data_IF_273169689183
#
_entry.id   IF_273169689183
#
_cell.length_a   1.000
_cell.length_b   1.000
_cell.length_c   1.000
_cell.angle_alpha   90.00
_cell.angle_beta   90.00
_cell.angle_gamma   90.00
#
_symmetry.space_group_name_H-M   'P 1'
#
loop_
_entity.id
_entity.type
_entity.pdbx_description
1 polymer ?
#
# COMPACT_ATOMS: atom_id res chain seq x y z
N UNK A 1 6.87 -23.27 17.74
CA UNK A 1 7.08 -22.51 18.43
C UNK A 1 7.58 -21.61 17.26
N UNK A 2 7.18 -19.84 17.25
CA UNK A 2 7.47 -19.35 15.88
C UNK A 2 9.16 -18.78 16.54
N UNK A 3 10.15 -17.84 15.51
CA UNK A 3 11.05 -18.18 16.27
C UNK A 3 10.73 -16.36 16.46
N UNK A 4 11.63 -16.17 17.27
CA UNK A 4 11.57 -14.72 18.17
C UNK A 4 12.77 -14.07 17.22
N UNK A 5 12.65 -12.68 16.87
CA UNK A 5 13.81 -11.59 16.22
C UNK A 5 14.45 -11.73 17.32
N UNK A 6 15.57 -11.36 16.88
CA UNK A 6 16.81 -10.86 17.48
C UNK A 6 16.99 -9.36 17.55
N UNK A 7 17.72 -9.33 19.03
CA UNK A 7 17.56 -7.47 19.34
C UNK A 7 18.41 -6.30 18.11
N UNK A 8 19.14 -7.02 17.80
CA UNK A 8 20.41 -6.46 17.18
C UNK A 8 20.32 -7.11 15.49
N UNK A 9 19.62 -7.66 14.93
CA UNK A 9 20.11 -8.12 13.83
C UNK A 9 20.81 -7.60 12.50
N UNK A 10 22.06 -8.46 12.24
CA UNK A 10 22.90 -7.62 10.90
C UNK A 10 22.40 -8.48 9.38
N UNK A 11 22.31 -9.72 9.27
CA UNK A 11 22.07 -10.49 8.54
C UNK A 11 20.93 -10.62 8.27
N UNK A 12 20.17 -10.35 6.87
CA UNK A 12 18.64 -9.79 6.90
C UNK A 12 18.18 -10.37 5.68
N UNK A 13 17.27 -11.13 5.28
CA UNK A 13 16.30 -10.93 4.00
C UNK A 13 15.35 -9.93 3.98
N UNK A 14 14.96 -9.64 2.63
CA UNK A 14 14.28 -8.49 2.47
C UNK A 14 12.86 -9.20 1.35
N UNK A 15 11.63 -9.24 2.02
CA UNK A 15 10.35 -9.26 1.25
C UNK A 15 9.46 -8.57 0.52
N UNK A 16 9.62 -7.95 -0.62
CA UNK A 16 8.69 -7.19 -1.36
C UNK A 16 8.24 -7.27 -2.32
N UNK A 17 7.32 -6.78 -3.35
CA UNK A 17 7.09 -6.58 -4.59
C UNK A 17 6.68 -5.19 -5.23
N UNK A 18 6.02 -4.23 -4.57
CA UNK A 18 5.46 -2.87 -5.14
C UNK A 18 6.51 -1.49 -5.00
N UNK A 19 6.04 -0.71 -5.82
CA UNK A 19 6.70 0.05 -5.51
C UNK A 19 7.42 1.02 -4.13
N UNK A 20 6.25 0.65 -3.40
CA UNK A 20 6.58 0.96 -1.95
C UNK A 20 7.16 0.58 -1.16
N UNK A 21 7.74 -0.96 -1.46
CA UNK A 21 8.77 -1.89 -0.83
C UNK A 21 10.30 -1.27 -1.48
N UNK A 22 10.34 -0.28 -2.19
CA UNK A 22 11.95 0.40 -2.75
C UNK A 22 12.22 0.88 -2.02
N UNK A 23 11.96 1.89 -1.79
CA UNK A 23 12.52 2.93 -0.42
C UNK A 23 13.01 1.94 0.81
N UNK A 24 12.17 1.29 1.71
CA UNK A 24 12.84 0.52 2.72
C UNK A 24 14.13 -0.15 2.50
N UNK A 25 14.17 -0.81 1.41
CA UNK A 25 15.07 -2.39 1.01
C UNK A 25 16.77 -1.47 0.81
N UNK A 26 16.54 -0.11 -0.12
CA UNK A 26 17.58 0.65 -0.53
C UNK A 26 18.42 1.20 0.50
N UNK A 27 17.07 2.07 1.74
CA UNK A 27 17.67 2.39 2.96
C UNK A 27 18.12 1.44 3.80
N UNK A 28 17.97 0.29 3.98
CA UNK A 28 18.39 -0.91 4.55
C UNK A 28 20.13 -1.36 4.17
N UNK A 29 20.03 -1.23 2.74
CA UNK A 29 21.16 -1.28 1.89
C UNK A 29 21.91 -0.03 2.40
N UNK A 30 21.81 1.36 2.26
CA UNK A 30 22.83 1.83 2.33
C UNK A 30 23.22 1.98 3.74
N UNK A 31 22.25 1.83 5.13
CA UNK A 31 22.87 1.53 6.29
C UNK A 31 23.49 0.70 6.63
N UNK A 32 23.75 -0.44 5.43
CA UNK A 32 24.86 -1.11 5.53
C UNK A 32 24.58 -2.87 6.32
N UNK A 33 23.63 -2.88 6.56
CA UNK A 33 22.95 -4.46 6.80
C UNK A 33 23.26 -5.42 5.24
N UNK A 34 23.76 -6.45 5.84
CA UNK A 34 24.08 -7.70 4.84
C UNK A 34 22.55 -7.86 4.43
N UNK A 35 22.76 -7.76 4.09
CA UNK A 35 20.83 -8.39 2.61
C UNK A 35 21.09 -9.76 1.97
N UNK A 36 21.13 -10.64 2.69
CA UNK A 36 21.52 -11.94 1.83
C UNK A 36 20.47 -12.14 0.94
N UNK A 37 18.92 -11.97 1.27
CA UNK A 37 18.43 -12.30 -0.26
C UNK A 37 17.68 -11.28 -0.20
N UNK A 38 16.59 -10.89 -1.31
CA UNK A 38 15.66 -10.53 -1.43
C UNK A 38 14.33 -11.14 -2.24
N UNK A 39 13.45 -11.76 -1.67
CA UNK A 39 12.12 -12.14 -2.04
C UNK A 39 11.45 -11.26 -3.01
N UNK A 40 10.68 -11.49 -3.40
CA UNK A 40 9.89 -10.90 -4.62
C UNK A 40 9.05 -11.86 -5.69
N UNK A 41 7.26 -11.45 -6.15
CA UNK A 41 6.86 -11.77 -6.59
C UNK A 41 7.63 -12.60 -8.23
N UNK A 42 7.47 -13.50 -8.85
CA UNK A 42 7.59 -13.65 -10.71
C UNK A 42 7.43 -12.54 -11.11
N UNK A 43 8.18 -12.23 -12.35
CA UNK A 43 7.77 -11.15 -13.38
C UNK A 43 6.66 -11.50 -14.01
N UNK A 44 5.23 -10.81 -14.03
CA UNK A 44 4.50 -10.84 -14.70
C UNK A 44 3.75 -9.65 -15.69
N UNK A 45 3.10 -10.06 -16.38
CA UNK A 45 2.36 -8.80 -17.35
C UNK A 45 1.71 -8.13 -16.66
N UNK A 46 2.10 -6.72 -16.84
CA UNK A 46 2.03 -5.14 -16.68
C UNK A 46 1.57 -4.16 -17.64
N UNK A 47 -0.08 -4.01 -17.31
CA UNK A 47 -0.73 -2.92 -18.38
C UNK A 47 -1.41 -3.61 -19.26
N UNK A 48 -1.47 -2.89 -20.71
CA UNK A 48 -1.94 -3.64 -21.44
C UNK A 48 -0.99 -5.00 -22.43
N UNK A 49 0.79 -4.12 -22.03
CA UNK A 49 1.55 -5.32 -22.83
C UNK A 49 1.21 -7.02 -22.78
N UNK A 50 1.74 -7.35 -23.51
CA UNK A 50 2.07 -9.11 -23.16
C UNK A 50 3.56 -9.47 -22.91
N UNK A 51 4.38 -8.30 -22.93
CA UNK A 51 5.66 -8.39 -22.14
C UNK A 51 6.01 -9.00 -20.76
N UNK A 52 6.73 -9.51 -20.12
CA UNK A 52 6.74 -9.98 -18.69
C UNK A 52 8.00 -8.59 -18.38
N UNK A 53 7.25 -7.87 -17.07
CA UNK A 53 7.98 -6.86 -16.59
C UNK A 53 8.86 -7.27 -14.98
N UNK A 54 9.87 -7.20 -14.36
CA UNK A 54 10.23 -7.39 -13.29
C UNK A 54 9.33 -7.00 -12.08
N UNK A 55 9.64 -6.83 -10.81
CA UNK A 55 8.52 -6.37 -9.59
C UNK A 55 9.91 -4.49 -9.85
N UNK A 56 9.15 -3.69 -9.06
CA UNK A 56 10.15 -2.72 -8.85
C UNK A 56 10.96 -3.17 -7.67
N UNK A 57 10.76 -4.07 -6.74
CA UNK A 57 11.57 -4.54 -5.95
C UNK A 57 12.70 -5.57 -6.65
N UNK A 58 12.41 -6.22 -7.26
CA UNK A 58 13.52 -7.07 -8.30
C UNK A 58 14.87 -6.25 -9.12
N UNK A 59 13.99 -4.93 -9.58
CA UNK A 59 14.41 -3.59 -11.22
C UNK A 59 15.71 -3.09 -9.29
N UNK A 60 15.21 -3.06 -7.91
CA UNK A 60 15.88 -2.24 -7.09
C UNK A 60 17.51 -3.58 -6.62
N UNK A 61 17.07 -4.58 -6.18
CA UNK A 61 17.70 -5.95 -6.15
C UNK A 61 19.07 -6.09 -6.41
N UNK A 62 18.87 -5.85 -8.11
CA UNK A 62 19.44 -6.13 -9.32
C UNK A 62 20.41 -5.02 -9.47
N UNK A 63 19.61 -3.45 -9.75
CA UNK A 63 20.69 -2.33 -9.41
C UNK A 63 21.58 -2.37 -8.02
N UNK A 64 21.64 -2.96 -6.69
CA UNK A 64 22.17 -2.83 -5.49
C UNK A 64 23.20 -4.13 -5.83
N UNK A 65 22.97 -5.14 -6.56
CA UNK A 65 23.67 -6.28 -6.69
C UNK A 65 23.33 -7.53 -6.03
N UNK A 66 22.20 -7.56 -5.13
CA UNK A 66 21.62 -8.20 -4.44
C UNK A 66 20.60 -9.52 -5.12
N UNK A 67 21.17 -10.52 -4.22
CA UNK A 67 20.30 -11.91 -5.13
C UNK A 67 18.83 -11.90 -4.82
N UNK A 68 18.50 -12.22 -6.16
CA UNK A 68 16.55 -12.68 -6.12
C UNK A 68 16.26 -13.60 -6.06
N UNK A 69 15.17 -13.93 -5.27
CA UNK A 69 14.59 -15.29 -5.26
C UNK A 69 12.71 -14.97 -5.39
N UNK A 70 11.83 -15.68 -6.07
CA UNK A 70 11.11 -16.03 -5.86
C UNK A 70 9.96 -16.94 -5.53
N UNK A 71 10.86 -17.67 -4.19
CA UNK A 71 10.44 -19.08 -3.59
C UNK A 71 10.97 -18.40 -1.88
N UNK A 72 10.09 -17.73 -0.84
CA UNK A 72 9.95 -17.75 0.43
C UNK A 72 11.17 -18.89 1.21
N UNK A 73 10.99 -19.90 0.45
CA UNK A 73 11.79 -20.59 1.27
C UNK A 73 13.20 -20.99 1.06
N UNK A 74 13.43 -19.86 0.22
CA UNK A 74 15.30 -19.87 -0.45
C UNK A 74 15.54 -18.88 1.25
N UNK A 75 14.69 -18.40 1.56
CA UNK A 75 15.45 -17.19 3.50
C UNK A 75 16.00 -18.21 3.69
N UNK A 76 15.91 -19.80 4.15
CA UNK A 76 15.94 -20.27 5.29
C UNK A 76 17.54 -21.48 5.22
N UNK A 77 18.08 -20.98 3.56
CA UNK A 77 19.49 -21.31 2.78
C UNK A 77 20.61 -19.82 3.35
N UNK A 78 20.00 -18.77 3.90
CA UNK A 78 20.68 -17.68 3.79
C UNK A 78 21.73 -17.38 4.98
N UNK A 79 21.15 -18.40 6.14
CA UNK A 79 22.04 -17.67 7.22
C UNK A 79 21.25 -16.51 7.95
N UNK A 80 20.24 -15.58 7.37
CA UNK A 80 19.54 -14.71 7.99
C UNK A 80 19.36 -14.47 9.39
N UNK A 81 19.09 -13.97 9.70
CA UNK A 81 18.91 -13.43 11.44
C UNK A 81 17.51 -12.79 11.33
N UNK A 82 17.35 -12.34 10.63
CA UNK A 82 15.57 -11.70 10.44
C UNK A 82 15.30 -11.40 9.52
N UNK A 83 13.54 -11.51 8.84
CA UNK A 83 13.20 -11.24 7.31
C UNK A 83 12.44 -9.77 7.97
N UNK A 84 12.45 -9.02 6.90
CA UNK A 84 11.81 -7.77 6.74
C UNK A 84 11.06 -7.94 5.47
N UNK A 85 9.90 -7.73 6.01
CA UNK A 85 8.66 -7.61 5.01
C UNK A 85 7.99 -6.38 4.99
N UNK A 86 7.40 -5.52 3.64
CA UNK A 86 7.08 -4.58 3.04
C UNK A 86 6.43 -4.90 1.68
N UNK A 87 4.91 -4.99 1.90
CA UNK A 87 4.27 -5.27 0.80
C UNK A 87 4.02 -6.15 -0.04
N UNK A 88 4.83 -7.70 0.95
CA UNK A 88 5.01 -8.80 -0.25
C UNK A 88 4.03 -9.72 -1.23
N UNK A 89 2.87 -9.88 -0.33
CA UNK A 89 1.38 -9.96 -0.74
C UNK A 89 1.11 -11.41 -0.94
N UNK A 90 1.85 -11.85 -0.07
CA UNK A 90 1.45 -13.53 0.06
C UNK A 90 1.96 -14.11 1.69
N UNK A 91 0.92 -14.72 2.00
CA UNK A 91 1.43 -15.22 3.46
C UNK A 91 2.73 -16.04 3.67
N UNK A 92 3.34 -15.65 4.52
CA UNK A 92 4.61 -17.05 5.06
C UNK A 92 4.19 -17.80 5.72
N UNK A 93 4.40 -19.08 5.65
CA UNK A 93 3.62 -20.05 6.41
C UNK A 93 4.79 -20.56 7.28
N UNK A 94 3.60 -21.29 8.41
CA UNK A 94 4.49 -21.38 9.42
C UNK A 94 5.86 -22.43 9.18
N UNK A 95 6.18 -23.35 8.62
CA UNK A 95 7.50 -23.85 8.69
C UNK A 95 8.23 -23.06 8.30
N UNK A 96 8.33 -21.75 7.97
CA UNK A 96 9.40 -20.90 7.43
C UNK A 96 9.02 -19.86 8.40
N UNK A 97 7.84 -19.38 9.37
CA UNK A 97 7.88 -19.08 10.70
C UNK A 97 8.59 -19.18 12.04
N UNK A 98 8.82 -20.58 11.81
CA UNK A 98 9.00 -21.19 13.13
C UNK A 98 10.67 -21.37 13.11
N UNK A 99 11.45 -20.83 11.76
CA UNK A 99 12.79 -21.34 11.52
C UNK A 99 13.20 -20.08 11.30
N UNK A 100 12.98 -18.59 10.98
CA UNK A 100 13.20 -17.36 10.88
C UNK A 100 12.11 -16.80 10.96
N UNK A 101 12.68 -15.36 12.25
CA UNK A 101 11.14 -14.20 12.76
C UNK A 101 11.37 -13.22 11.68
N UNK A 102 10.23 -12.83 11.69
CA UNK A 102 10.40 -11.82 10.34
C UNK A 102 9.15 -10.57 10.90
N UNK A 103 9.36 -9.08 10.69
CA UNK A 103 9.05 -7.90 11.02
C UNK A 103 8.54 -7.72 10.07
N UNK A 104 7.19 -7.13 9.66
CA UNK A 104 6.17 -5.99 8.88
C UNK A 104 6.34 -4.60 8.84
N UNK A 105 6.62 -3.83 8.18
CA UNK A 105 6.01 -2.89 8.04
C UNK A 105 4.79 -2.89 7.14
N UNK A 106 3.65 -2.42 8.19
CA UNK A 106 2.26 -1.99 7.91
C UNK A 106 1.98 -0.57 7.81
N UNK A 107 1.32 -0.54 6.93
CA UNK A 107 0.40 1.07 6.73
C UNK A 107 -0.72 1.42 7.68
N UNK A 108 -0.72 0.67 8.79
CA UNK A 108 -1.91 1.59 9.47
C UNK A 108 -1.74 1.29 11.34
N UNK A 109 -2.52 2.20 11.71
CA UNK A 109 -2.14 1.96 13.46
C UNK A 109 -3.10 0.43 13.92
N UNK A 110 -2.31 -0.65 13.93
CA UNK A 110 -2.57 -1.58 14.05
C UNK A 110 -3.18 -1.64 15.77
N UNK A 111 -4.71 -2.35 16.28
CA UNK A 111 -5.28 -3.74 15.37
C UNK A 111 -6.55 -2.81 13.99
N UNK A 112 -6.24 -1.51 13.96
CA UNK A 112 -7.27 -1.35 12.54
C UNK A 112 -6.27 -1.34 11.50
N UNK A 113 -7.63 -1.51 10.37
CA UNK A 113 -6.79 -2.31 9.10
C UNK A 113 -6.35 -2.84 8.93
N UNK A 114 -6.18 -4.09 9.37
CA UNK A 114 -5.46 -5.59 9.21
C UNK A 114 -5.92 -5.49 7.90
N UNK A 115 -4.48 -6.12 6.23
CA UNK A 115 -4.86 -6.33 5.85
C UNK A 115 -4.19 -5.81 4.61
N UNK A 116 -4.73 -5.67 2.97
CA UNK A 116 -3.95 -5.52 2.01
C UNK A 116 -4.16 -3.75 1.36
N UNK A 117 -5.33 -3.13 2.12
CA UNK A 117 -5.55 -1.82 1.14
C UNK A 117 -5.92 -0.90 2.70
N UNK A 118 -4.80 -0.92 3.77
CA UNK A 118 -5.08 0.08 4.52
C UNK A 118 -4.91 1.37 4.54
N UNK A 119 -4.02 1.51 3.52
CA UNK A 119 -4.61 3.45 3.23
C UNK A 119 -5.69 3.96 2.56
N UNK A 120 -5.98 3.09 1.41
CA UNK A 120 -7.34 2.95 1.03
C UNK A 120 -8.58 2.92 1.80
N UNK A 121 -8.95 2.19 2.79
CA UNK A 121 -9.61 2.19 3.91
C UNK A 121 -9.69 3.07 4.58
N UNK A 122 -8.74 3.36 4.88
CA UNK A 122 -8.62 4.91 5.91
C UNK A 122 -9.32 6.01 5.44
N UNK A 123 -9.10 6.45 3.73
CA UNK A 123 -9.16 7.11 3.55
C UNK A 123 -11.03 7.43 3.42
N UNK A 124 -11.44 6.22 2.71
CA UNK A 124 -13.10 6.01 2.60
C UNK A 124 -13.37 5.74 3.54
N UNK A 125 -13.33 5.68 4.91
CA UNK A 125 -13.85 5.47 6.03
C UNK A 125 -13.61 7.32 6.99
N UNK A 126 -13.06 7.96 6.24
CA UNK A 126 -12.64 9.18 6.51
C UNK A 126 -11.72 9.45 7.79
N UNK A 127 -11.04 8.76 7.98
CA UNK A 127 -10.19 8.46 9.57
C UNK A 127 -9.21 10.33 9.04
N UNK A 128 -9.10 10.59 10.44
CA UNK A 128 -8.19 12.19 10.37
C UNK A 128 -6.45 11.85 10.65
N UNK A 129 -6.30 10.74 10.80
CA UNK A 129 -5.25 10.16 11.23
C UNK A 129 -4.67 8.27 11.04
N UNK A 130 -3.68 8.01 10.39
CA UNK A 130 -3.64 6.84 10.28
C UNK A 130 -1.62 6.45 10.75
N UNK A 131 -1.13 5.45 10.40
CA UNK A 131 0.10 5.76 10.98
C UNK A 131 1.14 4.47 10.29
N UNK A 132 1.84 3.85 10.38
CA UNK A 132 2.73 2.58 10.36
C UNK A 132 2.93 2.13 11.83
N UNK A 133 2.76 0.80 11.59
CA UNK A 133 3.53 -0.73 12.87
C UNK A 133 4.43 -1.36 12.14
N UNK A 134 5.67 -1.27 12.98
CA UNK A 134 6.90 -2.60 12.75
C UNK A 134 6.12 -3.66 13.68
N UNK A 135 5.48 -4.75 12.85
CA UNK A 135 5.03 -5.45 13.72
C UNK A 135 6.27 -7.04 13.75
N UNK A 136 6.01 -7.87 14.39
CA UNK A 136 6.23 -9.36 14.37
C UNK A 136 5.14 -10.27 13.48
N UNK A 137 5.17 -11.02 12.36
CA UNK A 137 4.71 -11.69 11.65
C UNK A 137 4.48 -12.98 12.25
N UNK A 138 2.88 -13.23 12.55
CA UNK A 138 2.14 -14.11 12.78
C UNK A 138 1.47 -15.47 11.19
N UNK A 139 0.82 -16.68 11.77
CA UNK A 139 0.37 -16.87 10.95
C UNK A 139 -1.36 -16.27 10.61
N UNK A 140 -1.37 -15.60 11.45
CA UNK A 140 -3.13 -14.86 11.28
C UNK A 140 -2.54 -13.24 10.51
N UNK A 141 -3.74 -12.82 9.66
CA UNK A 141 -3.57 -11.64 9.24
C UNK A 141 -3.31 -10.64 9.60
N UNK A 142 -2.22 -10.09 9.59
CA UNK A 142 -1.91 -8.74 10.77
C UNK A 142 -1.90 -8.67 12.22
N UNK A 143 -1.54 -10.02 12.77
CA UNK A 143 -2.19 -10.27 14.28
C UNK A 143 -1.04 -10.36 14.88
N UNK A 144 0.11 -10.01 14.86
CA UNK A 144 1.09 -9.76 15.79
C UNK A 144 1.50 -9.35 16.72
N UNK A 145 2.34 -8.48 17.42
CA UNK A 145 2.61 -8.15 18.47
C UNK A 145 3.79 -6.82 17.67
N UNK A 146 3.39 -5.75 17.91
CA UNK A 146 3.76 -4.31 17.28
C UNK A 146 4.98 -4.05 18.24
N UNK A 147 6.20 -3.54 17.56
CA UNK A 147 7.59 -2.94 17.86
C UNK A 147 7.21 -2.36 18.29
N UNK A 148 7.08 -1.48 17.37
CA UNK A 148 6.81 0.30 17.28
C UNK A 148 5.55 0.68 16.17
N UNK A 149 5.10 2.10 16.58
CA UNK A 149 4.06 2.83 15.78
C UNK A 149 4.15 4.12 15.96
N UNK A 150 4.19 4.86 14.78
CA UNK A 150 4.52 6.15 14.21
C UNK A 150 2.97 6.74 13.26
N UNK A 151 2.08 7.67 14.39
CA UNK A 151 1.19 8.03 13.82
C UNK A 151 1.32 9.38 12.85
N UNK A 152 0.48 9.31 11.82
CA UNK A 152 0.35 10.19 10.81
C UNK A 152 -0.81 11.11 10.68
N UNK A 153 -1.06 12.30 10.66
CA UNK A 153 -2.28 13.26 10.16
C UNK A 153 -2.86 12.52 8.63
N UNK A 154 -3.79 12.32 8.42
CA UNK A 154 -4.38 12.78 7.06
C UNK A 154 -4.98 14.32 6.54
N UNK A 155 -4.07 14.74 5.29
CA UNK A 155 -4.95 15.78 5.10
C UNK A 155 -5.90 15.73 4.57
N UNK A 156 -6.87 16.90 4.43
CA UNK A 156 -8.35 17.26 4.11
C UNK A 156 -8.56 16.26 2.79
N UNK A 157 -7.74 16.78 1.83
CA UNK A 157 -7.12 16.84 0.46
C UNK A 157 -6.62 15.75 -0.12
N UNK A 158 -5.46 14.89 1.33
CA UNK A 158 -4.46 13.57 0.52
C UNK A 158 -5.15 12.55 -0.34
N UNK A 159 -4.41 12.51 -1.76
CA UNK A 159 -4.95 11.41 -2.27
C UNK A 159 -4.23 9.73 -1.46
N UNK A 160 -4.82 8.81 -2.15
CA UNK A 160 -4.09 7.11 -1.45
C UNK A 160 -2.43 7.20 -2.31
N UNK A 161 -2.08 7.90 -2.85
CA UNK A 161 -0.90 8.22 -3.34
C UNK A 161 -0.09 8.98 -2.56
N UNK A 162 -0.44 9.66 -2.04
CA UNK A 162 -0.01 11.09 -0.96
C UNK A 162 0.51 10.36 -0.16
N UNK A 163 -0.65 9.62 0.57
CA UNK A 163 -0.74 9.34 2.17
C UNK A 163 0.15 8.04 2.02
N UNK A 164 0.43 7.32 1.10
CA UNK A 164 1.47 6.04 0.59
C UNK A 164 2.75 6.61 0.87
N UNK A 165 2.99 7.38 0.18
CA UNK A 165 4.18 7.96 -0.08
C UNK A 165 4.67 8.62 1.21
N UNK A 166 3.70 9.25 1.95
CA UNK A 166 4.01 9.77 3.60
C UNK A 166 4.53 8.42 4.42
N UNK A 167 3.07 7.25 4.28
CA UNK A 167 3.62 6.68 5.11
C UNK A 167 4.83 5.65 5.11
N UNK A 168 5.43 5.42 3.87
CA UNK A 168 6.40 4.72 3.27
C UNK A 168 8.04 5.42 3.84
N UNK A 169 8.13 7.00 3.88
CA UNK A 169 9.28 7.72 4.58
C UNK A 169 9.16 7.75 5.99
N UNK A 170 7.30 7.61 6.50
CA UNK A 170 7.80 7.25 8.01
C UNK A 170 8.02 6.10 8.18
N UNK A 171 7.44 4.88 7.60
CA UNK A 171 8.04 3.60 7.91
C UNK A 171 9.05 3.05 7.82
N UNK A 172 10.52 3.75 6.67
CA UNK A 172 11.12 3.74 6.20
C UNK A 172 12.50 3.99 7.28
N UNK A 173 11.89 4.95 8.06
CA UNK A 173 12.91 5.74 9.55
C UNK A 173 12.15 4.80 10.20
N UNK A 174 11.47 4.51 10.78
CA UNK A 174 11.05 4.05 11.65
C UNK A 174 12.35 2.46 11.52
N UNK A 175 11.68 1.94 10.49
CA UNK A 175 12.35 0.43 10.37
C UNK A 175 13.54 0.59 10.53
N UNK A 176 14.77 1.56 10.07
CA UNK A 176 15.88 1.63 10.64
C UNK A 176 16.33 2.18 11.40
N UNK A 177 15.71 3.26 12.44
CA UNK A 177 15.39 3.20 13.60
C UNK A 177 15.71 2.40 14.45
N UNK A 178 14.71 1.04 14.82
CA UNK A 178 14.12 0.17 15.35
C UNK A 178 15.60 -1.28 15.18
N UNK A 179 16.35 -1.03 14.15
CA UNK A 179 16.80 -1.97 13.63
C UNK A 179 18.63 -1.56 13.94
N UNK A 180 18.38 -0.39 14.27
CA UNK A 180 19.38 0.13 14.55
C UNK A 180 20.00 0.24 15.72
N UNK A 181 18.81 0.52 16.39
CA UNK A 181 19.00 0.54 17.91
C UNK A 181 18.61 -0.65 18.75
N UNK A 182 18.46 -1.35 17.83
CA UNK A 182 18.08 -2.53 18.62
C UNK A 182 16.47 -3.05 18.83
N UNK A 183 15.56 -3.71 18.70
CA UNK A 183 14.22 -3.87 18.51
C UNK A 183 13.79 -3.96 20.13
N UNK A 184 12.56 -3.45 20.58
CA UNK A 184 12.41 -3.83 22.09
C UNK A 184 11.44 -4.94 22.16
N UNK A 185 11.00 -5.27 22.95
CA UNK A 185 9.67 -6.24 23.86
C UNK A 185 8.54 -5.76 22.62
N UNK A 186 8.22 -6.42 21.92
CA UNK A 186 6.59 -6.19 20.75
C UNK A 186 5.31 -6.23 22.10
N UNK A 187 4.58 -5.37 21.81
CA UNK A 187 3.03 -5.70 22.67
C UNK A 187 2.68 -6.25 21.96
N UNK A 188 1.53 -6.71 22.46
CA UNK A 188 0.25 -7.17 21.93
C UNK A 188 -0.53 -6.08 21.16
N UNK A 189 -1.19 -6.56 20.30
CA UNK A 189 -2.46 -5.34 19.71
C UNK A 189 -3.61 -5.55 20.69
N UNK A 190 -4.34 -4.59 21.45
CA UNK A 190 -5.16 -4.25 22.44
C UNK A 190 -6.66 -3.47 21.30
N UNK A 191 -7.65 -3.79 21.46
CA UNK A 191 -8.93 -3.05 20.99
C UNK A 191 -9.56 -4.24 19.60
N UNK A 192 -10.70 -3.69 19.20
CA UNK A 192 -10.88 -4.47 18.26
C UNK A 192 -10.45 -4.02 16.95
N UNK A 193 -10.38 -5.43 15.69
CA UNK A 193 -9.94 -5.38 14.95
C UNK A 193 -10.54 -4.53 13.77
N UNK A 194 -9.97 -3.90 12.57
CA UNK A 194 -11.14 -3.56 11.72
C UNK A 194 -10.05 -4.20 10.22
N UNK A 195 -10.85 -4.59 9.29
CA UNK A 195 -10.66 -5.00 7.97
C UNK A 195 -9.77 -4.04 6.81
N UNK A 196 -9.02 -4.30 6.31
CA UNK A 196 -8.71 -3.64 5.25
C UNK A 196 -8.93 -4.46 3.59
N UNK A 197 -9.77 -4.79 2.86
CA UNK A 197 -9.84 -5.68 2.17
C UNK A 197 -8.86 -5.35 0.62
N UNK A 198 -8.87 -5.53 -0.36
CA UNK A 198 -8.54 -4.82 -1.40
C UNK A 198 -9.75 -4.47 -1.85
N UNK A 199 -9.72 -2.82 -2.26
CA UNK A 199 -11.04 -2.22 -2.79
C UNK A 199 -11.23 -2.32 -4.52
N UNK A 200 -11.96 -3.17 -4.80
CA UNK A 200 -12.56 -3.53 -6.06
C UNK A 200 -12.96 -2.50 -6.96
N UNK A 201 -12.87 -2.51 -8.05
CA UNK A 201 -13.14 -1.60 -9.38
C UNK A 201 -14.98 -1.27 -9.32
N UNK A 202 -15.69 -2.60 -8.86
CA UNK A 202 -17.23 -2.16 -8.52
C UNK A 202 -16.81 -0.97 -7.28
N UNK A 203 -16.51 -1.38 -6.50
CA UNK A 203 -16.24 -0.17 -5.22
C UNK A 203 -16.44 1.14 -5.32
N UNK A 204 -15.57 1.43 -6.69
CA UNK A 204 -15.09 3.02 -7.08
C UNK A 204 -16.10 3.18 -8.27
N UNK A 205 -17.25 2.86 -8.48
CA UNK A 205 -18.24 3.17 -9.09
C UNK A 205 -19.16 4.34 -8.09
N UNK A 206 -18.99 5.62 -8.88
CA UNK A 206 -19.85 6.45 -8.52
C UNK A 206 -21.48 7.33 -8.28
N UNK A 207 -21.91 6.36 -7.28
CA UNK A 207 -23.47 6.39 -7.18
C UNK A 207 -23.44 8.05 -6.66
N UNK A 208 -24.29 8.58 -7.54
CA UNK A 208 -24.13 10.09 -7.23
C UNK A 208 -25.78 10.04 -6.45
N UNK A 209 -26.28 9.49 -5.65
CA UNK A 209 -26.98 8.96 -4.56
C UNK A 209 -26.77 9.51 -3.09
N UNK A 210 -25.11 9.41 -2.54
CA UNK A 210 -24.23 9.16 -1.57
C UNK A 210 -23.83 10.58 -1.45
N UNK A 211 -23.68 10.92 -0.46
CA UNK A 211 -23.44 12.10 0.32
C UNK A 211 -21.82 12.55 -0.43
N UNK A 212 -21.76 13.69 -1.15
CA UNK A 212 -20.62 14.53 -1.62
C UNK A 212 -19.62 14.39 -0.97
N UNK A 213 -19.07 14.08 -0.40
CA UNK A 213 -18.14 14.12 1.27
C UNK A 213 -17.39 12.19 0.87
N UNK A 214 -18.69 11.55 0.74
CA UNK A 214 -17.92 10.48 0.66
C UNK A 214 -17.46 10.04 -1.19
N UNK A 215 -18.08 10.41 -1.64
CA UNK A 215 -17.77 10.72 -3.57
C UNK A 215 -16.56 11.33 -3.24
N UNK A 216 -15.90 12.51 -2.78
CA UNK A 216 -14.59 13.14 -2.66
C UNK A 216 -13.67 12.08 -1.93
N UNK A 217 -13.87 11.49 -1.07
CA UNK A 217 -13.44 10.30 -0.81
C UNK A 217 -12.84 9.57 -1.74
N UNK A 218 -13.64 8.89 -2.39
CA UNK A 218 -13.71 7.76 -3.49
C UNK A 218 -12.65 7.77 -4.46
N UNK A 219 -12.86 9.54 -4.77
CA UNK A 219 -12.07 9.91 -5.99
C UNK A 219 -10.34 10.45 -5.73
N UNK A 220 -10.48 10.68 -3.89
CA UNK A 220 -9.29 10.56 -3.27
C UNK A 220 -8.11 9.16 -2.88
N UNK A 221 -9.09 8.19 -3.63
CA UNK A 221 -8.23 6.56 -3.27
C UNK A 221 -8.08 6.50 -4.58
N UNK A 222 -8.36 6.91 -5.54
CA UNK A 222 -8.27 6.48 -6.94
C UNK A 222 -9.11 6.22 -7.83
N UNK A 223 -9.20 6.21 -9.11
CA UNK A 223 -9.88 4.32 -10.09
C UNK A 223 -11.59 5.02 -9.90
N UNK A 224 -11.66 6.55 -9.06
CA UNK A 224 -13.59 7.04 -9.61
C UNK A 224 -13.90 6.71 -10.91
N UNK A 225 -14.91 5.85 -10.92
CA UNK A 225 -15.81 6.26 -12.20
C UNK A 225 -16.70 6.17 -12.12
N UNK A 226 -17.89 6.43 -13.50
CA UNK A 226 -18.84 7.14 -13.95
C UNK A 226 -19.34 6.64 -15.37
N UNK A 227 -20.91 6.95 -15.64
CA UNK A 227 -20.70 7.07 -16.95
C UNK A 227 -21.36 8.13 -17.71
N UNK A 228 -21.35 8.43 -18.90
CA UNK A 228 -21.87 9.21 -19.58
C UNK A 228 -22.46 9.01 -20.87
N UNK A 229 -23.60 8.76 -21.24
CA UNK A 229 -23.97 7.88 -22.33
C UNK A 229 -23.74 6.69 -22.49
N UNK A 230 -23.35 5.85 -21.75
CA UNK A 230 -23.06 4.82 -21.74
C UNK A 230 -21.41 4.39 -21.82
N UNK A 231 -20.57 5.67 -21.81
CA UNK A 231 -19.58 5.55 -21.99
C UNK A 231 -18.69 5.50 -20.32
N UNK A 232 -17.46 4.99 -19.91
CA UNK A 232 -17.29 5.38 -19.04
C UNK A 232 -16.06 6.51 -18.80
N UNK A 233 -16.68 6.94 -17.91
CA UNK A 233 -15.39 8.47 -17.62
C UNK A 233 -15.28 8.08 -15.93
N UNK A 234 -13.69 8.53 -15.71
CA UNK A 234 -12.90 8.18 -14.92
C UNK A 234 -12.69 10.14 -14.03
N UNK A 235 -13.32 9.72 -12.84
CA UNK A 235 -13.15 11.12 -11.94
C UNK A 235 -12.06 11.30 -11.72
N UNK A 236 -10.97 11.78 -11.71
CA UNK A 236 -9.46 11.99 -11.53
C UNK A 236 -9.72 13.15 -10.17
N UNK A 237 -10.35 14.18 -10.27
CA UNK A 237 -10.34 15.45 -9.31
C UNK A 237 -11.22 15.14 -9.02
N UNK A 238 -11.77 15.97 -7.91
CA UNK A 238 -13.16 16.33 -7.38
C UNK A 238 -13.22 17.52 -6.37
N UNK A 239 -14.07 18.36 -6.22
CA UNK A 239 -14.36 19.07 -4.64
C UNK A 239 -15.70 18.55 -4.74
N UNK A 240 -16.01 19.16 -3.45
CA UNK A 240 -17.29 19.39 -2.92
C UNK A 240 -17.93 21.32 -2.88
N UNK A 241 -18.79 21.58 -3.42
CA UNK A 241 -19.30 22.84 -3.09
C UNK A 241 -21.04 22.11 -2.76
N UNK A 242 -21.60 23.38 -1.87
CA UNK A 242 -22.75 22.90 -1.75
C UNK A 242 -23.98 21.52 -1.38
N UNK A 243 -22.71 20.84 -1.22
CA UNK A 243 -23.05 19.18 -0.92
C UNK A 243 -22.93 18.18 -1.91
N UNK A 244 -22.41 18.76 -3.15
CA UNK A 244 -22.45 19.02 -4.44
C UNK A 244 -21.00 18.11 -4.84
N UNK A 245 -20.62 16.74 -5.35
CA UNK A 245 -19.34 16.59 -5.77
C UNK A 245 -19.23 17.22 -7.09
N UNK A 246 -18.19 18.35 -7.06
CA UNK A 246 -17.87 18.85 -8.46
C UNK A 246 -16.70 18.22 -9.21
N UNK A 247 -16.32 17.89 -10.67
CA UNK A 247 -15.72 16.99 -11.17
C UNK A 247 -14.66 18.59 -11.29
N UNK A 248 -13.30 18.42 -11.42
CA UNK A 248 -12.30 18.90 -11.66
C UNK A 248 -11.71 18.43 -12.91
N UNK A 249 -11.21 16.94 -12.94
CA UNK A 249 -10.21 16.43 -13.73
C UNK A 249 -10.89 15.42 -13.93
N UNK A 250 -10.65 14.87 -15.58
CA UNK A 250 -11.49 13.63 -16.16
C UNK A 250 -11.19 12.88 -17.70
N UNK A 251 -10.63 11.39 -16.75
CA UNK A 251 -10.56 10.92 -18.01
C UNK A 251 -11.33 10.17 -18.87
N UNK A 252 -11.94 10.69 -19.79
CA UNK A 252 -12.66 9.50 -20.77
C UNK A 252 -12.18 7.91 -21.57
N UNK A 253 -12.81 7.16 -21.53
CA UNK A 253 -12.25 5.52 -22.16
C UNK A 253 -11.56 5.76 -23.41
N UNK A 254 -10.18 5.36 -23.16
CA UNK A 254 -9.11 5.69 -23.85
C UNK A 254 -9.03 7.04 -24.65
N UNK A 255 -9.13 8.10 -24.03
CA UNK A 255 -8.40 9.25 -23.94
C UNK A 255 -7.97 9.56 -22.60
N UNK A 256 -6.74 11.08 -23.27
CA UNK A 256 -6.09 11.30 -21.66
C UNK A 256 -6.80 11.85 -21.01
N UNK A 257 -6.01 12.23 -19.71
CA UNK A 257 -6.65 13.43 -19.01
C UNK A 257 -6.65 14.50 -19.58
N UNK A 258 -8.17 15.47 -19.38
CA UNK A 258 -8.60 16.68 -19.60
C UNK A 258 -9.23 17.09 -18.15
N UNK A 259 -9.26 18.33 -17.94
CA UNK A 259 -10.50 19.74 -17.07
C UNK A 259 -11.80 19.13 -17.52
N UNK A 260 -13.04 19.29 -16.65
CA UNK A 260 -14.13 18.69 -16.71
C UNK A 260 -14.80 19.54 -17.94
N UNK A 261 -14.40 20.88 -17.74
CA UNK A 261 -14.91 22.15 -18.20
C UNK A 261 -14.81 21.49 -20.04
N UNK A 262 -13.13 21.37 -20.20
CA UNK A 262 -12.82 20.87 -21.74
C UNK A 262 -13.72 19.55 -21.71
N UNK A 263 -13.82 18.42 -21.25
CA UNK A 263 -14.56 17.33 -21.31
C UNK A 263 -15.95 18.08 -21.53
N UNK A 264 -16.71 18.80 -20.53
CA UNK A 264 -18.41 18.98 -21.13
C UNK A 264 -18.91 20.03 -22.71
N UNK A 265 -17.58 20.49 -22.87
CA UNK A 265 -17.05 21.42 -23.94
C UNK A 265 -16.87 20.10 -25.48
N UNK A 266 -16.18 19.33 -25.09
CA UNK A 266 -16.16 17.94 -26.18
C UNK A 266 -17.15 17.38 -26.91
N UNK A 267 -17.43 16.93 -25.25
CA UNK A 267 -18.51 15.83 -25.26
C UNK A 267 -20.20 16.59 -25.26
N UNK A 268 -20.68 17.78 -25.69
CA UNK A 268 -21.09 18.66 -26.18
C UNK A 268 -22.50 18.38 -25.53
N UNK A 269 -22.16 18.01 -23.91
CA UNK A 269 -23.48 17.93 -22.77
C UNK A 269 -25.02 19.06 -22.90
N UNK A 270 -25.96 18.44 -23.05
CA UNK A 270 -27.01 19.47 -23.12
C UNK A 270 -27.61 19.73 -21.80
N UNK A 271 -28.12 20.42 -21.77
CA UNK A 271 -29.04 20.95 -20.72
C UNK A 271 -30.02 19.74 -20.12
N UNK A 272 -29.78 19.33 -18.85
CA UNK A 272 -30.59 18.09 -18.30
C UNK A 272 -30.05 16.65 -18.36
N UNK A 273 -29.00 16.95 -19.50
CA UNK A 273 -28.49 15.33 -19.37
C UNK A 273 -26.68 15.05 -17.71
N UNK A 274 -27.02 14.11 -16.99
CA UNK A 274 -26.63 13.99 -15.95
C UNK A 274 -25.25 12.80 -16.17
N UNK A 275 -24.26 13.22 -15.25
CA UNK A 275 -23.43 11.98 -14.96
C UNK A 275 -24.05 10.77 -14.52
N UNK A 276 -23.64 9.46 -14.80
CA UNK A 276 -24.34 8.56 -14.51
C UNK A 276 -25.26 7.94 -15.51
N UNK A 277 -25.74 8.19 -16.90
CA UNK A 277 -26.15 7.48 -17.26
C UNK A 277 -25.90 6.96 -18.95
#
# INVERSE_FOLDING_TARGET
MLAVAPRRPRRLVYLGTPQSAVPPLEALHAAAFDIALVVTRPDARRGRGVTLTPSPVKEAAERLGLPVSHSVEDVLETGAELGVVVAYGRLIRRPVLERLAFVNVHFSLLPRWRGAAPVERALLAGDTETGVCLMALEEGLDTGPVYARETVAIAPDATADELRAQLVDVGTAMLLRELTEGLGEPVPQVGGPTYASKVDVDELHIDWGRPAVELERLVRVGGAWTTFRGSRLRILRAGVEDDVLVPIEVQPEGKAAMSFTAWRNGARVQPGERLGS
#
